data_IF_422483635838
#
_entry.id   IF_422483635838
#
_cell.length_a   1.000
_cell.length_b   1.000
_cell.length_c   1.000
_cell.angle_alpha   90.00
_cell.angle_beta   90.00
_cell.angle_gamma   90.00
#
_symmetry.space_group_name_H-M   'P 1'
#
loop_
_entity.id
_entity.type
_entity.pdbx_description
1 polymer ?
#
# COMPACT_ATOMS: atom_id res chain seq x y z
N UNK A 1 -6.96 -22.70 9.82
CA UNK A 1 -6.58 -21.65 8.88
C UNK A 1 -5.47 -21.67 7.75
N UNK A 2 -4.81 -22.05 8.51
CA UNK A 2 -2.85 -22.17 7.96
C UNK A 2 -3.19 -23.37 6.83
N UNK A 3 -3.82 -24.84 7.53
CA UNK A 3 -3.45 -25.86 6.91
C UNK A 3 -4.81 -26.19 5.48
N UNK A 4 -5.70 -25.24 5.37
CA UNK A 4 -6.31 -25.26 4.45
C UNK A 4 -6.79 -24.58 3.34
N UNK A 5 -5.72 -23.38 3.39
CA UNK A 5 -5.74 -21.94 2.13
C UNK A 5 -4.24 -22.61 1.81
N UNK A 6 -4.56 -22.38 0.43
CA UNK A 6 -2.78 -22.01 0.08
C UNK A 6 -2.81 -20.89 -0.08
N UNK A 7 -1.10 -20.30 -0.02
CA UNK A 7 -0.61 -18.89 0.45
C UNK A 7 -0.66 -17.97 -0.18
N UNK A 8 -1.47 -18.18 -2.15
CA UNK A 8 -2.48 -17.19 -2.58
C UNK A 8 -4.01 -16.59 -2.04
N UNK A 9 -4.26 -17.59 -1.60
CA UNK A 9 -5.96 -17.77 -0.75
C UNK A 9 -5.42 -16.51 0.35
N UNK A 10 -4.70 -16.60 1.28
CA UNK A 10 -4.31 -15.72 1.85
C UNK A 10 -4.12 -14.57 1.65
N UNK A 11 -3.05 -14.58 0.63
CA UNK A 11 -2.95 -13.04 -0.17
C UNK A 11 -4.41 -12.72 -0.35
N UNK A 12 -5.30 -13.65 -1.20
CA UNK A 12 -6.58 -12.47 -1.46
C UNK A 12 -7.15 -12.45 -0.60
N UNK A 13 -7.52 -13.37 0.80
CA UNK A 13 -8.20 -12.72 1.96
C UNK A 13 -7.76 -11.34 2.64
N UNK A 14 -6.67 -11.33 2.60
CA UNK A 14 -5.79 -9.78 2.93
C UNK A 14 -6.16 -8.70 1.95
N UNK A 15 -6.19 -8.94 0.85
CA UNK A 15 -6.50 -8.04 -0.42
C UNK A 15 -8.13 -7.65 -0.02
N UNK A 16 -9.26 -8.52 0.00
CA UNK A 16 -10.21 -7.84 0.20
C UNK A 16 -10.70 -7.37 1.44
N UNK A 17 -10.17 -7.68 2.82
CA UNK A 17 -9.68 -6.95 4.05
C UNK A 17 -9.37 -5.47 3.51
N UNK A 18 -8.27 -5.71 2.96
CA UNK A 18 -7.81 -4.04 2.58
C UNK A 18 -8.93 -2.91 1.58
N UNK A 19 -9.74 -3.71 1.03
CA UNK A 19 -10.78 -2.90 0.48
C UNK A 19 -12.26 -2.52 1.52
N UNK A 20 -12.13 -3.43 2.75
CA UNK A 20 -12.82 -2.69 3.58
C UNK A 20 -12.41 -1.57 4.37
N UNK A 21 -10.96 -0.94 4.39
CA UNK A 21 -10.78 0.17 4.61
C UNK A 21 -9.12 -0.45 5.35
N UNK A 22 -7.99 0.63 5.33
CA UNK A 22 -7.11 0.86 5.82
C UNK A 22 -6.34 2.16 6.00
N UNK A 23 -5.48 1.78 7.00
CA UNK A 23 -4.93 3.41 7.24
C UNK A 23 -4.37 4.55 6.27
N UNK A 24 -3.57 3.92 5.04
CA UNK A 24 -3.26 4.40 3.93
C UNK A 24 -4.25 4.57 2.48
N UNK A 25 -5.77 3.51 2.61
CA UNK A 25 -6.37 4.05 1.63
C UNK A 25 -8.05 4.13 2.54
N UNK A 26 -8.60 5.10 1.71
CA UNK A 26 -10.48 4.96 2.43
C UNK A 26 -11.26 3.53 2.03
N UNK A 27 -11.83 2.98 2.94
CA UNK A 27 -12.69 2.10 2.25
C UNK A 27 -13.41 1.86 0.46
N UNK A 28 -13.58 1.03 -0.09
CA UNK A 28 -13.90 0.93 -1.82
C UNK A 28 -15.54 0.78 -1.21
N UNK A 29 -16.07 1.79 -2.01
CA UNK A 29 -17.23 2.54 -2.21
C UNK A 29 -18.14 1.91 -2.30
N UNK A 30 -19.58 1.09 -1.81
CA UNK A 30 -20.25 -0.10 -1.92
C UNK A 30 -19.81 -0.82 -1.72
N UNK A 31 -18.25 -1.26 -1.04
CA UNK A 31 -18.07 -2.70 -0.71
C UNK A 31 -18.52 -3.30 0.41
N UNK A 32 -18.59 -4.45 0.01
CA UNK A 32 -19.16 -5.22 1.39
C UNK A 32 -18.34 -6.30 1.10
N UNK A 33 -17.68 -6.65 2.56
CA UNK A 33 -16.27 -7.84 3.37
C UNK A 33 -17.39 -9.14 3.14
N UNK A 34 -18.40 -9.16 3.87
CA UNK A 34 -18.86 -10.30 3.97
C UNK A 34 -19.66 -10.52 2.93
N UNK A 35 -20.06 -10.21 1.45
CA UNK A 35 -21.00 -10.80 0.54
C UNK A 35 -19.49 -10.93 -0.53
N UNK A 36 -18.08 -10.11 -0.05
CA UNK A 36 -17.23 -10.10 -0.71
C UNK A 36 -16.61 -11.80 -1.02
N UNK A 37 -16.20 -12.18 0.95
CA UNK A 37 -15.70 -13.52 0.64
C UNK A 37 -17.06 -14.54 0.13
N UNK A 38 -17.84 -14.14 0.42
CA UNK A 38 -19.37 -15.30 0.29
C UNK A 38 -18.96 -15.64 -1.26
N UNK A 39 -18.86 -14.42 -2.31
CA UNK A 39 -18.68 -14.44 -3.66
C UNK A 39 -17.25 -15.41 -3.68
N UNK A 40 -16.12 -15.01 -3.04
CA UNK A 40 -14.60 -15.53 -3.78
C UNK A 40 -14.98 -16.89 -2.80
N UNK A 41 -15.63 -17.54 -2.02
CA UNK A 41 -15.72 -18.67 -1.77
C UNK A 41 -16.54 -19.13 -3.25
N UNK A 42 -17.67 -19.04 -3.52
CA UNK A 42 -18.09 -19.61 -4.85
C UNK A 42 -17.17 -19.97 -5.63
N UNK A 43 -16.41 -18.86 -6.17
CA UNK A 43 -15.54 -18.53 -7.44
C UNK A 43 -14.46 -19.53 -6.98
N UNK A 44 -13.74 -19.72 -5.90
CA UNK A 44 -12.98 -20.56 -5.56
C UNK A 44 -13.14 -22.31 -5.65
N UNK A 45 -14.66 -22.86 -5.62
CA UNK A 45 -14.89 -23.66 -5.98
C UNK A 45 -15.11 -24.25 -7.00
N UNK A 46 -15.07 -23.15 -8.03
CA UNK A 46 -15.47 -23.39 -9.33
C UNK A 46 -13.92 -23.33 -10.21
N UNK A 47 -12.87 -22.41 -9.80
CA UNK A 47 -11.37 -21.89 -10.70
C UNK A 47 -10.48 -22.11 -9.09
N UNK A 48 -9.63 -22.45 -10.06
CA UNK A 48 -8.09 -22.55 -8.96
C UNK A 48 -7.05 -21.10 -9.41
N UNK A 49 -7.90 -19.98 -10.00
CA UNK A 49 -7.51 -18.79 -10.12
C UNK A 49 -8.01 -17.64 -8.88
N UNK A 50 -6.96 -17.13 -8.09
CA UNK A 50 -7.13 -16.49 -7.50
C UNK A 50 -7.55 -14.92 -7.35
N UNK A 51 -8.00 -14.09 -6.68
CA UNK A 51 -7.82 -12.58 -6.84
C UNK A 51 -6.83 -11.92 -7.06
N UNK A 52 -5.36 -12.44 -6.39
CA UNK A 52 -4.05 -11.98 -6.90
C UNK A 52 -3.11 -12.68 -7.56
N UNK A 53 -3.03 -12.26 -8.54
CA UNK A 53 -1.71 -12.74 -9.63
C UNK A 53 -0.14 -13.19 -8.85
N UNK A 54 0.39 -14.13 -9.07
CA UNK A 54 1.53 -14.65 -8.27
C UNK A 54 2.85 -13.83 -8.72
N UNK A 55 3.84 -13.80 -8.01
CA UNK A 55 5.13 -12.95 -8.33
C UNK A 55 4.90 -12.50 -10.37
N UNK A 56 5.57 -11.32 -10.06
CA UNK A 56 5.16 -10.12 -9.56
C UNK A 56 3.80 -9.70 -9.01
N UNK A 57 3.42 -9.36 -8.03
CA UNK A 57 2.01 -9.46 -7.50
C UNK A 57 1.26 -8.01 -8.44
N UNK A 58 -0.14 -8.64 -8.70
CA UNK A 58 -0.98 -8.26 -9.75
C UNK A 58 -2.21 -8.63 -9.28
N UNK A 59 -3.19 -7.93 -9.80
CA UNK A 59 -4.92 -7.95 -9.38
C UNK A 59 -5.23 -8.78 -10.81
N UNK A 60 -5.78 -10.34 -10.48
CA UNK A 60 -6.47 -11.04 -11.34
C UNK A 60 -7.24 -10.29 -11.52
N UNK A 61 -7.62 -9.07 -12.80
CA UNK A 61 -9.04 -8.50 -12.99
C UNK A 61 -10.25 -9.01 -13.30
N UNK A 62 -10.44 -10.37 -13.88
CA UNK A 62 -11.28 -11.15 -14.03
C UNK A 62 -12.10 -11.53 -13.01
N UNK A 63 -11.46 -12.20 -11.93
CA UNK A 63 -11.53 -12.94 -10.50
C UNK A 63 -12.08 -11.68 -9.65
N UNK A 64 -11.04 -10.52 -9.53
CA UNK A 64 -11.36 -9.41 -8.86
C UNK A 64 -13.19 -8.99 -9.27
N UNK A 65 -13.15 -8.52 -10.63
CA UNK A 65 -14.42 -7.96 -10.84
C UNK A 65 -15.63 -8.85 -10.57
N UNK A 66 -15.16 -10.08 -10.68
CA UNK A 66 -16.44 -10.74 -10.46
C UNK A 66 -16.92 -11.06 -8.80
N UNK A 67 -15.44 -10.98 -7.71
CA UNK A 67 -15.61 -10.67 -6.39
C UNK A 67 -16.17 -9.08 -6.49
N UNK A 68 -16.09 -8.66 -6.64
CA UNK A 68 -16.74 -7.34 -6.27
C UNK A 68 -17.73 -7.04 -7.03
N UNK A 69 -18.73 -7.10 -8.11
CA UNK A 69 -19.45 -6.84 -8.79
C UNK A 69 -20.90 -6.78 -7.64
N UNK A 70 -21.59 -6.35 -7.42
CA UNK A 70 -22.86 -5.81 -6.51
C UNK A 70 -24.13 -7.13 -7.13
N UNK A 71 -24.56 -6.86 -8.38
CA UNK A 71 -25.21 -6.92 -9.10
C UNK A 71 -25.46 -7.53 -10.65
N UNK A 72 -23.95 -8.32 -10.80
CA UNK A 72 -23.87 -9.08 -12.12
C UNK A 72 -24.03 -7.96 -13.04
N UNK A 73 -23.51 -6.65 -12.06
CA UNK A 73 -22.94 -5.43 -13.50
C UNK A 73 -22.80 -6.01 -14.63
N UNK A 74 -21.53 -6.90 -14.19
CA UNK A 74 -20.97 -7.72 -15.88
C UNK A 74 -21.27 -8.17 -16.42
N UNK A 75 -22.43 -9.17 -15.98
CA UNK A 75 -23.82 -9.46 -16.72
C UNK A 75 -24.55 -9.02 -17.66
N UNK A 76 -24.96 -7.60 -17.19
CA UNK A 76 -25.54 -6.45 -17.33
C UNK A 76 -24.74 -5.52 -18.66
N UNK A 77 -23.75 -5.62 -18.14
CA UNK A 77 -22.98 -4.53 -19.19
C UNK A 77 -22.58 -5.69 -20.27
N UNK A 78 -22.50 -6.78 -19.61
CA UNK A 78 -21.76 -7.49 -21.25
C UNK A 78 -23.18 -7.60 -22.28
N UNK A 79 -24.26 -7.88 -21.77
CA UNK A 79 -25.46 -7.54 -22.44
C UNK A 79 -25.77 -6.88 -23.34
N UNK A 80 -25.24 -5.28 -22.39
CA UNK A 80 -25.55 -3.64 -23.59
C UNK A 80 -24.62 -3.63 -23.95
N UNK A 81 -22.94 -4.08 -24.06
CA UNK A 81 -22.13 -4.23 -25.25
C UNK A 81 -22.67 -5.51 -26.18
N UNK A 82 -23.11 -6.44 -26.03
CA UNK A 82 -23.36 -6.98 -27.14
C UNK A 82 -24.70 -6.63 -27.93
N UNK A 83 -25.55 -5.99 -27.25
CA UNK A 83 -27.14 -5.55 -27.99
C UNK A 83 -26.26 -3.55 -28.80
N UNK A 84 -25.02 -2.90 -28.22
CA UNK A 84 -24.45 -2.29 -29.50
C UNK A 84 -24.01 -2.64 -30.47
N UNK A 85 -23.71 -4.14 -30.62
CA UNK A 85 -22.59 -4.75 -31.62
C UNK A 85 -23.71 -5.32 -32.84
N UNK A 86 -24.88 -5.85 -32.03
CA UNK A 86 -25.92 -6.61 -32.90
C UNK A 86 -26.83 -5.88 -33.87
N UNK A 87 -27.12 -6.15 -35.25
CA UNK A 87 -27.83 -5.67 -35.63
C UNK A 87 -29.54 -5.88 -35.43
N UNK A 88 -30.18 -4.76 -35.18
CA UNK A 88 -31.67 -5.01 -34.07
C UNK A 88 -32.59 -5.73 -35.26
N UNK A 89 -33.08 -6.87 -34.55
CA UNK A 89 -33.45 -7.95 -35.38
C UNK A 89 -34.43 -8.40 -33.95
N UNK A 90 -35.68 -8.47 -33.89
CA UNK A 90 -36.66 -8.84 -32.65
C UNK A 90 -37.16 -9.94 -33.21
N UNK A 91 -36.49 -11.01 -32.07
CA UNK A 91 -36.60 -12.01 -31.48
C UNK A 91 -36.37 -12.64 -30.05
N UNK A 92 -37.58 -12.92 -29.16
CA UNK A 92 -38.63 -13.14 -28.09
C UNK A 92 -37.62 -13.83 -27.55
N UNK A 93 -37.19 -14.16 -26.41
CA UNK A 93 -36.35 -14.55 -25.16
C UNK A 93 -36.82 -15.39 -24.17
N UNK A 94 -37.02 -16.79 -24.19
CA UNK A 94 -37.68 -17.71 -23.02
C UNK A 94 -37.09 -16.92 -21.61
N UNK A 95 -38.02 -17.48 -20.60
CA UNK A 95 -37.89 -17.37 -19.30
C UNK A 95 -37.24 -18.23 -18.36
N UNK A 96 -36.10 -18.42 -18.55
CA UNK A 96 -35.16 -18.61 -17.37
C UNK A 96 -35.48 -18.36 -16.08
N UNK A 97 -36.20 -19.33 -15.16
CA UNK A 97 -36.19 -18.68 -13.60
C UNK A 97 -35.32 -18.83 -12.94
N UNK A 98 -34.94 -17.84 -12.54
CA UNK A 98 -33.80 -17.37 -11.07
C UNK A 98 -33.84 -18.64 -9.67
N UNK A 99 -32.77 -18.76 -9.92
CA UNK A 99 -32.88 -19.80 -8.44
C UNK A 99 -32.82 -19.12 -7.07
N UNK A 100 -34.44 -19.65 -6.36
CA UNK A 100 -34.95 -18.70 -5.15
C UNK A 100 -33.73 -18.45 -4.17
N UNK A 101 -33.25 -18.78 -3.87
CA UNK A 101 -32.05 -19.34 -2.66
C UNK A 101 -31.08 -18.02 -2.30
N UNK A 102 -31.17 -16.81 -2.95
CA UNK A 102 -30.78 -15.83 -2.47
C UNK A 102 -31.41 -14.64 -1.70
N UNK A 103 -32.28 -15.08 -1.14
CA UNK A 103 -33.39 -14.65 -0.13
C UNK A 103 -32.68 -13.93 1.00
N UNK A 104 -31.23 -13.98 1.58
CA UNK A 104 -30.78 -13.64 2.61
C UNK A 104 -29.92 -12.44 2.91
N UNK A 105 -30.67 -11.88 4.18
CA UNK A 105 -29.73 -10.56 4.24
C UNK A 105 -29.95 -9.33 4.29
N UNK A 106 -30.85 -8.81 4.05
CA UNK A 106 -30.79 -7.09 3.67
C UNK A 106 -30.81 -6.65 5.54
N UNK A 107 -29.60 -6.79 5.83
CA UNK A 107 -28.97 -6.24 7.40
C UNK A 107 -28.29 -5.18 6.66
N UNK A 108 -29.46 -3.67 6.57
CA UNK A 108 -29.22 -2.61 6.43
C UNK A 108 -27.95 -1.91 7.56
N UNK A 109 -27.01 -1.33 7.07
CA UNK A 109 -26.27 0.04 7.83
C UNK A 109 -25.93 0.92 6.51
N UNK A 110 -26.58 1.88 6.76
CA UNK A 110 -26.80 2.73 5.44
C UNK A 110 -25.44 3.70 5.57
N UNK A 111 -24.23 3.25 5.00
CA UNK A 111 -23.24 4.14 4.36
C UNK A 111 -23.71 4.69 3.27
N UNK A 112 -24.89 4.96 2.51
CA UNK A 112 -25.09 5.22 1.47
C UNK A 112 -25.27 6.42 1.00
N UNK A 113 -25.49 6.93 2.50
CA UNK A 113 -25.88 8.55 2.55
C UNK A 113 -24.52 9.25 1.88
N UNK A 114 -23.39 9.18 1.85
CA UNK A 114 -22.02 9.49 1.66
C UNK A 114 -22.04 9.30 0.35
N UNK A 115 -22.22 8.66 -0.39
CA UNK A 115 -21.96 8.45 -1.72
C UNK A 115 -21.98 9.55 -2.76
N UNK A 116 -23.08 10.20 -2.24
CA UNK A 116 -23.70 11.59 -3.62
C UNK A 116 -22.45 12.22 -3.65
N UNK A 117 -22.18 12.95 -2.20
CA UNK A 117 -21.09 14.31 -2.61
C UNK A 117 -19.91 13.60 -3.41
N UNK A 118 -19.01 12.45 -3.48
CA UNK A 118 -18.00 11.98 -3.91
C UNK A 118 -18.26 11.83 -5.22
N UNK A 119 -19.36 10.95 -5.80
CA UNK A 119 -19.70 10.77 -7.37
C UNK A 119 -19.57 12.07 -7.85
N UNK A 120 -20.48 13.16 -7.67
CA UNK A 120 -20.77 14.28 -8.15
C UNK A 120 -19.22 15.32 -7.93
N UNK A 121 -18.35 15.06 -7.35
CA UNK A 121 -16.87 15.65 -6.82
C UNK A 121 -15.60 14.84 -7.75
N UNK A 122 -15.72 13.81 -8.53
CA UNK A 122 -14.94 13.25 -9.34
C UNK A 122 -13.68 13.06 -8.27
N UNK A 123 -13.76 13.02 -6.90
CA UNK A 123 -12.78 13.59 -5.90
C UNK A 123 -11.78 12.40 -5.71
N UNK A 124 -11.74 11.36 -7.03
CA UNK A 124 -11.04 10.29 -6.82
C UNK A 124 -10.39 9.89 -8.23
N UNK A 125 -8.91 8.88 -7.60
CA UNK A 125 -8.68 7.98 -8.86
C UNK A 125 -8.69 6.33 -8.94
N UNK A 126 -9.24 5.93 -10.05
CA UNK A 126 -9.14 4.08 -9.95
C UNK A 126 -8.04 3.67 -9.97
N UNK A 127 -7.03 4.46 -10.61
CA UNK A 127 -5.59 3.54 -11.04
C UNK A 127 -4.87 4.09 -9.59
N UNK A 128 -4.75 5.26 -9.34
CA UNK A 128 -4.13 5.39 -8.56
C UNK A 128 -4.69 4.42 -7.01
N UNK A 129 -5.81 4.54 -6.58
CA UNK A 129 -6.39 3.20 -6.21
C UNK A 129 -5.59 1.79 -5.59
N UNK A 130 -5.59 1.34 -6.97
CA UNK A 130 -5.46 0.35 -7.30
C UNK A 130 -3.77 0.61 -7.18
N UNK A 131 -3.24 1.07 -7.37
CA UNK A 131 -1.86 1.14 -7.49
C UNK A 131 -1.50 0.66 -5.73
N UNK A 132 -2.30 1.36 -5.22
CA UNK A 132 -1.85 1.47 -3.09
C UNK A 132 -2.88 0.24 -2.87
N UNK A 133 -3.86 -0.57 -3.04
CA UNK A 133 -3.82 -1.61 -3.04
C UNK A 133 -2.53 -2.83 -2.99
N UNK A 134 -1.94 -2.88 -4.01
CA UNK A 134 -0.78 -3.45 -4.43
C UNK A 134 0.39 -2.99 -3.13
N UNK A 135 0.52 -1.76 -3.09
CA UNK A 135 1.68 -1.05 -2.42
C UNK A 135 1.73 -1.35 -1.12
N UNK A 136 0.10 -1.11 -0.39
CA UNK A 136 -0.18 -2.12 0.59
C UNK A 136 0.37 -3.51 1.13
N UNK A 137 -0.73 -4.20 -0.02
CA UNK A 137 -0.12 -5.74 0.12
C UNK A 137 1.53 -6.25 -0.12
N UNK A 138 1.96 -5.44 -0.95
CA UNK A 138 3.64 -5.80 -0.79
C UNK A 138 4.22 -5.04 0.45
N UNK A 139 3.88 -3.88 1.13
CA UNK A 139 4.00 -3.72 2.40
C UNK A 139 4.10 -4.80 3.69
N UNK A 140 2.97 -5.55 3.46
CA UNK A 140 2.32 -6.43 4.44
C UNK A 140 3.31 -7.29 4.37
N UNK A 141 3.51 -8.00 2.77
CA UNK A 141 4.42 -9.09 2.74
C UNK A 141 5.88 -8.88 2.93
N UNK A 142 6.22 -7.77 2.42
CA UNK A 142 8.27 -7.46 2.74
C UNK A 142 8.08 -7.01 4.24
N UNK A 143 7.49 -6.33 4.87
CA UNK A 143 7.55 -5.27 6.09
C UNK A 143 8.13 -3.83 5.63
N UNK A 144 8.21 -3.56 4.26
CA UNK A 144 9.06 -2.69 3.78
C UNK A 144 7.91 -1.88 2.94
N UNK A 145 7.88 -0.70 2.46
CA UNK A 145 6.85 -0.30 1.92
C UNK A 145 7.90 0.02 0.30
N UNK A 146 7.26 -0.73 -0.78
CA UNK A 146 7.76 -0.35 -1.92
C UNK A 146 8.41 0.89 -2.64
N UNK A 147 7.54 2.00 -1.75
CA UNK A 147 8.12 3.02 -2.70
C UNK A 147 7.51 3.93 -1.26
N UNK A 148 8.46 4.37 -1.03
CA UNK A 148 8.33 5.75 0.90
C UNK A 148 7.66 6.85 0.73
N UNK A 149 7.41 7.05 -0.72
CA UNK A 149 6.67 8.51 -1.35
C UNK A 149 5.69 8.82 -2.13
N UNK A 150 4.96 7.00 -1.76
CA UNK A 150 3.42 6.79 -2.16
C UNK A 150 2.71 7.52 -1.06
N UNK A 151 1.22 7.76 -1.97
CA UNK A 151 0.44 8.26 -0.88
C UNK A 151 -1.06 8.10 -2.00
N UNK A 152 -1.96 8.20 -1.36
CA UNK A 152 -3.15 8.47 -2.64
C UNK A 152 -3.29 9.66 -1.78
N UNK A 153 -3.60 10.17 -2.86
CA UNK A 153 -3.77 11.85 -2.31
C UNK A 153 -5.20 12.39 -2.59
N UNK A 154 -6.35 11.64 -2.92
CA UNK A 154 -7.63 11.43 -3.05
C UNK A 154 -8.69 11.52 -1.26
N UNK A 155 -9.20 12.05 -1.27
CA UNK A 155 -9.53 12.14 -0.14
C UNK A 155 -10.84 10.88 0.11
N UNK A 156 -11.38 9.96 -1.12
CA UNK A 156 -12.62 9.35 -1.10
C UNK A 156 -11.70 8.18 -2.40
N UNK A 157 -12.33 6.71 -1.70
CA UNK A 157 -11.89 5.92 -2.78
C UNK A 157 -13.15 5.72 -4.04
N UNK A 158 -12.83 5.48 -4.75
CA UNK A 158 -13.59 4.93 -6.10
C UNK A 158 -14.90 4.15 -5.86
N UNK A 159 -16.36 4.24 -6.57
CA UNK A 159 -17.06 3.33 -6.47
C UNK A 159 -16.81 2.08 -6.60
N UNK A 160 -17.43 1.14 -6.40
CA UNK A 160 -17.13 -0.06 -7.08
C UNK A 160 -17.42 -0.21 -9.07
N UNK A 161 -18.41 0.56 -8.91
CA UNK A 161 -18.77 0.55 -10.29
C UNK A 161 -17.78 1.52 -11.27
N UNK A 162 -16.84 2.20 -10.97
CA UNK A 162 -15.96 3.24 -11.95
C UNK A 162 -14.99 2.10 -11.51
N UNK A 163 -14.45 0.99 -11.06
CA UNK A 163 -13.37 0.10 -10.81
C UNK A 163 -13.80 -0.88 -11.63
N UNK A 164 -15.47 -1.32 -11.72
CA UNK A 164 -15.61 -2.00 -12.62
C UNK A 164 -15.39 -1.41 -14.33
N UNK A 165 -15.82 -0.82 -14.59
CA UNK A 165 -15.75 0.29 -16.12
C UNK A 165 -14.27 0.54 -16.30
N UNK A 166 -13.55 1.05 -15.41
CA UNK A 166 -11.94 0.91 -15.22
C UNK A 166 -11.20 -0.32 -15.94
N UNK A 167 -11.82 -1.53 -15.49
CA UNK A 167 -11.19 -2.82 -16.13
C UNK A 167 -12.16 -3.16 -17.15
N UNK A 168 -13.51 -2.61 -17.61
CA UNK A 168 -13.99 -3.17 -18.71
C UNK A 168 -13.40 -2.07 -19.84
N UNK A 169 -12.83 -0.88 -20.25
CA UNK A 169 -12.12 -0.02 -20.76
C UNK A 169 -10.89 -0.55 -21.29
N UNK A 170 -10.17 -0.41 -20.31
CA UNK A 170 -8.70 -0.95 -20.35
C UNK A 170 -8.07 -2.34 -20.52
N UNK A 171 -9.34 -3.32 -20.50
CA UNK A 171 -9.62 -4.66 -21.19
C UNK A 171 -8.23 -5.78 -20.66
N UNK A 172 -7.83 -6.85 -21.31
CA UNK A 172 -6.82 -7.50 -20.81
C UNK A 172 -5.48 -6.76 -20.34
N UNK A 173 -5.19 -5.85 -21.45
CA UNK A 173 -4.20 -5.51 -21.08
C UNK A 173 -3.81 -4.24 -19.81
N UNK A 174 -5.16 -4.24 -19.11
CA UNK A 174 -4.89 -3.46 -17.94
C UNK A 174 -3.83 -3.98 -16.82
N UNK A 175 -2.34 -3.99 -16.60
CA UNK A 175 -1.38 -3.97 -15.89
C UNK A 175 -1.30 -3.12 -15.28
N UNK A 176 -1.76 -3.15 -13.56
CA UNK A 176 -2.06 -2.37 -12.83
C UNK A 176 -0.70 -2.40 -12.06
N UNK A 177 0.86 -1.59 -12.63
CA UNK A 177 1.77 -1.76 -11.48
C UNK A 177 1.83 -1.01 -10.25
N UNK A 178 2.77 -2.50 -9.60
CA UNK A 178 3.11 -1.63 -8.31
C UNK A 178 3.58 -0.74 -8.52
N UNK A 179 3.36 0.32 -7.49
CA UNK A 179 4.08 1.11 -7.10
C UNK A 179 5.31 1.27 -6.09
N UNK A 180 6.96 1.30 -7.54
CA UNK A 180 8.14 0.84 -6.96
C UNK A 180 8.83 2.17 -7.29
N UNK A 181 9.77 2.72 -6.08
CA UNK A 181 10.97 3.25 -5.79
C UNK A 181 11.66 3.50 -4.99
N UNK A 182 13.18 3.56 -5.12
CA UNK A 182 14.24 3.63 -4.56
C UNK A 182 14.70 4.81 -4.09
N UNK A 183 13.38 6.08 -3.96
CA UNK A 183 13.19 7.18 -2.90
C UNK A 183 13.05 7.04 -1.70
N UNK A 184 14.31 7.64 -0.81
CA UNK A 184 14.07 7.62 0.52
C UNK A 184 12.98 7.91 1.35
N UNK A 185 12.78 7.68 2.68
CA UNK A 185 11.95 8.17 3.51
C UNK A 185 12.22 9.52 3.19
N UNK A 186 11.01 10.35 3.29
CA UNK A 186 10.76 12.00 3.78
C UNK A 186 11.54 11.97 4.93
N UNK A 187 12.62 13.20 5.04
CA UNK A 187 13.23 13.86 6.12
C UNK A 187 12.77 14.28 7.22
N UNK A 188 12.73 14.12 8.84
CA UNK A 188 11.99 14.08 9.66
C UNK A 188 11.77 15.88 9.97
N UNK A 189 12.40 16.60 8.60
CA UNK A 189 11.75 18.36 8.66
C UNK A 189 10.72 18.20 7.80
N UNK A 190 10.40 17.60 6.87
CA UNK A 190 9.50 17.21 5.60
C UNK A 190 8.20 17.01 6.47
N UNK A 191 8.73 15.76 7.07
CA UNK A 191 7.31 15.47 7.84
C UNK A 191 6.77 16.04 9.03
N UNK A 192 7.37 16.79 9.63
CA UNK A 192 7.18 17.65 10.26
C UNK A 192 6.58 18.98 9.55
N UNK A 193 6.64 19.29 9.01
CA UNK A 193 6.38 20.42 8.46
C UNK A 193 5.04 20.29 7.53
N UNK A 194 4.76 18.88 6.91
CA UNK A 194 3.65 18.54 6.49
C UNK A 194 2.81 18.05 7.38
N UNK A 195 3.21 17.16 8.62
CA UNK A 195 1.76 16.82 9.42
C UNK A 195 1.22 17.42 10.68
N UNK A 196 2.18 18.69 11.74
CA UNK A 196 2.11 19.38 12.38
C UNK A 196 1.09 20.57 12.10
N UNK A 197 -0.54 20.34 12.44
CA UNK A 197 -0.91 21.36 12.05
C UNK A 197 -0.83 22.67 12.07
N UNK A 198 -1.18 23.73 11.85
CA UNK A 198 -1.15 25.20 12.18
C UNK A 198 -0.87 25.93 13.38
N UNK A 199 -2.32 25.29 14.12
CA UNK A 199 -2.20 25.56 15.46
C UNK A 199 -0.97 25.05 15.83
N UNK A 200 0.14 24.21 16.12
CA UNK A 200 1.21 23.82 16.55
C UNK A 200 1.84 24.12 16.02
N UNK A 201 2.14 25.03 15.48
CA UNK A 201 3.62 25.77 14.68
C UNK A 201 4.57 25.91 15.34
N UNK A 202 4.25 26.60 16.98
CA UNK A 202 5.00 26.99 17.76
C UNK A 202 6.58 25.34 18.08
N UNK A 203 5.80 23.89 18.27
CA UNK A 203 6.43 23.01 18.24
C UNK A 203 7.66 22.37 17.47
N UNK A 204 7.49 23.34 16.15
CA UNK A 204 8.61 23.19 14.65
C UNK A 204 9.53 24.03 15.34
N UNK A 205 10.76 23.13 15.16
CA UNK A 205 12.43 24.33 14.79
C UNK A 205 12.10 25.19 14.41
N UNK A 206 12.96 26.44 14.66
CA UNK A 206 12.71 27.84 14.38
C UNK A 206 12.53 28.65 12.82
N UNK A 207 13.32 27.57 12.26
CA UNK A 207 13.44 27.53 10.67
C UNK A 207 12.13 27.32 10.02
N UNK A 208 11.49 26.62 10.65
CA UNK A 208 10.23 25.30 10.11
C UNK A 208 9.02 26.05 9.90
N UNK A 209 9.11 26.63 11.85
CA UNK A 209 7.47 27.94 11.79
C UNK A 209 7.04 28.51 10.91
N UNK A 210 7.95 29.23 10.19
CA UNK A 210 7.12 30.11 8.74
C UNK A 210 6.16 29.24 7.62
N UNK A 211 6.53 27.86 8.05
CA UNK A 211 6.08 26.97 6.46
C UNK A 211 5.06 26.53 7.59
N UNK A 212 5.11 25.72 8.82
CA UNK A 212 3.64 24.96 9.24
C UNK A 212 2.79 26.32 10.21
N UNK A 213 2.95 27.21 10.09
CA UNK A 213 2.48 28.41 10.34
C UNK A 213 1.31 28.75 9.28
N UNK A 214 1.80 28.59 8.02
CA UNK A 214 1.18 29.05 6.58
C UNK A 214 0.30 27.57 6.59
N UNK A 215 0.11 26.80 6.99
CA UNK A 215 -1.27 25.41 6.66
C UNK A 215 -0.84 25.19 5.75
N UNK A 216 1.01 24.81 5.52
CA UNK A 216 1.40 23.78 4.09
C UNK A 216 0.76 22.28 4.68
N UNK A 217 0.28 22.06 3.28
CA UNK A 217 -0.54 20.63 3.66
C UNK A 217 0.00 19.03 2.76
N UNK A 218 -0.08 17.95 2.38
CA UNK A 218 0.07 17.17 1.71
C UNK A 218 -0.17 17.30 0.68
N UNK A 219 -1.04 18.31 -0.03
CA UNK A 219 -1.06 18.36 -1.61
C UNK A 219 -0.34 19.65 -1.88
N UNK A 220 0.10 20.47 -0.74
CA UNK A 220 1.31 21.04 -1.52
C UNK A 220 2.91 20.42 -1.25
N UNK A 221 3.05 19.42 -1.34
CA UNK A 221 4.01 18.38 -1.08
C UNK A 221 5.18 18.72 -1.39
N UNK A 222 4.95 18.78 -3.10
CA UNK A 222 6.14 19.11 -4.36
C UNK A 222 7.00 20.74 -3.42
N UNK A 223 5.98 21.68 -2.96
CA UNK A 223 6.91 22.70 -2.97
C UNK A 223 7.22 22.84 -1.59
N UNK A 224 6.24 22.65 -0.68
CA UNK A 224 6.93 22.23 0.73
C UNK A 224 8.36 21.47 0.73
N UNK A 225 8.20 20.39 0.04
CA UNK A 225 9.79 19.64 -0.15
C UNK A 225 10.65 20.81 -0.96
N UNK A 226 10.69 21.44 -1.86
CA UNK A 226 10.96 22.38 -2.29
C UNK A 226 11.75 23.56 -1.28
N UNK A 227 10.96 23.85 -0.38
CA UNK A 227 11.36 24.97 0.28
C UNK A 227 12.01 24.60 1.62
N UNK A 228 11.56 23.61 2.07
CA UNK A 228 12.40 22.62 2.83
C UNK A 228 14.03 22.42 2.80
N UNK A 229 14.39 21.99 1.21
CA UNK A 229 15.12 21.90 1.03
C UNK A 229 16.24 22.85 0.83
N UNK A 230 15.54 24.38 0.67
CA UNK A 230 16.55 25.38 0.33
C UNK A 230 16.52 25.65 2.15
N UNK A 231 16.72 25.57 3.02
CA UNK A 231 16.99 25.49 4.66
C UNK A 231 18.12 24.47 4.40
N UNK A 232 19.42 25.20 4.67
CA UNK A 232 20.38 24.40 4.75
C UNK A 232 20.68 23.72 6.39
N UNK A 233 20.90 22.44 6.33
CA UNK A 233 21.08 21.88 7.72
C UNK A 233 21.84 22.19 8.87
N UNK A 234 22.91 23.15 8.39
CA UNK A 234 23.80 23.76 9.50
C UNK A 234 23.23 24.65 9.97
N UNK A 235 21.80 25.54 9.80
CA UNK A 235 21.66 26.73 10.57
C UNK A 235 20.36 26.17 11.55
N UNK A 236 20.10 24.92 11.29
CA UNK A 236 19.47 24.50 12.47
C UNK A 236 20.48 24.17 14.17
N UNK A 237 19.78 24.47 15.12
CA UNK A 237 20.40 24.53 16.07
C UNK A 237 21.13 22.67 16.35
N UNK A 238 21.94 23.04 17.18
CA UNK A 238 22.70 21.32 17.47
C UNK A 238 21.70 20.91 17.79
N UNK A 239 20.94 21.06 18.68
CA UNK A 239 20.06 19.89 19.44
C UNK A 239 19.06 19.71 18.29
N UNK A 240 18.58 20.58 17.73
CA UNK A 240 17.06 19.97 16.65
C UNK A 240 17.93 19.40 15.71
N UNK A 241 19.15 19.68 14.78
CA UNK A 241 20.13 18.63 14.14
C UNK A 241 19.98 17.31 14.53
N UNK A 242 20.26 17.22 16.36
CA UNK A 242 20.36 16.19 16.86
C UNK A 242 19.18 14.94 16.30
N UNK A 243 18.03 15.98 16.67
CA UNK A 243 16.28 15.34 16.66
C UNK A 243 16.03 15.14 15.62
N UNK A 244 16.49 15.79 14.45
CA UNK A 244 15.88 15.86 13.19
C UNK A 244 16.63 14.68 11.96
N UNK A 245 18.01 13.78 12.89
CA UNK A 245 18.23 12.95 12.36
C UNK A 245 17.74 11.54 12.09
N UNK A 246 18.06 10.51 11.28
CA UNK A 246 17.15 9.20 11.19
C UNK A 246 18.12 8.71 12.69
N UNK A 247 17.41 8.03 13.43
CA UNK A 247 17.86 7.32 14.57
C UNK A 247 18.44 5.90 14.16
N UNK A 248 19.27 5.51 15.24
CA UNK A 248 19.81 4.24 14.73
C UNK A 248 18.91 2.78 15.97
N UNK A 249 18.62 2.11 15.41
CA UNK A 249 17.86 1.26 16.38
C UNK A 249 19.18 0.20 17.11
N UNK A 250 19.03 0.01 18.54
CA UNK A 250 19.87 -0.32 19.52
C UNK A 250 20.07 -1.43 20.19
N UNK A 251 20.27 -2.36 19.97
CA UNK A 251 20.75 -3.49 20.59
C UNK A 251 21.35 -4.15 22.13
N UNK A 252 20.20 -4.26 22.82
CA UNK A 252 20.69 -4.13 24.29
C UNK A 252 20.91 -5.73 24.50
N UNK A 253 22.08 -6.24 25.51
CA UNK A 253 22.38 -7.44 25.60
C UNK A 253 22.76 -7.90 27.25
N UNK A 254 22.37 -8.06 27.69
CA UNK A 254 22.97 -8.49 29.51
C UNK A 254 23.75 -9.52 29.04
N UNK A 255 24.95 -9.07 29.63
CA UNK A 255 26.45 -9.72 29.12
C UNK A 255 25.95 -11.07 30.29
N UNK A 256 25.99 -12.04 30.07
CA UNK A 256 26.09 -12.97 30.95
C UNK A 256 27.13 -14.02 30.48
N UNK A 257 28.11 -13.49 31.11
CA UNK A 257 29.42 -14.28 31.23
C UNK A 257 29.43 -13.80 33.08
N UNK A 258 29.42 -14.64 33.70
CA UNK A 258 29.66 -14.39 35.10
C UNK A 258 31.25 -14.70 35.21
N UNK A 259 32.13 -13.49 35.35
CA UNK A 259 33.26 -13.17 35.32
C UNK A 259 33.80 -12.07 35.34
N UNK A 260 34.37 -11.83 36.45
CA UNK A 260 34.96 -9.85 36.96
C UNK A 260 35.10 -9.33 35.54
N UNK A 261 34.46 -7.84 35.51
CA UNK A 261 34.12 -7.07 34.88
C UNK A 261 34.99 -5.76 35.76
N UNK A 262 35.70 -4.65 35.42
CA UNK A 262 35.88 -3.62 35.94
C UNK A 262 34.42 -2.35 35.52
N UNK A 263 34.45 -1.80 36.67
CA UNK A 263 33.49 -0.76 36.41
C UNK A 263 34.08 0.30 35.58
N UNK A 264 33.24 0.87 34.33
CA UNK A 264 33.26 2.07 33.40
C UNK A 264 33.96 3.29 34.60
N UNK A 265 34.48 3.99 34.48
CA UNK A 265 34.83 5.13 35.52
C UNK A 265 34.19 6.17 35.32
N UNK A 266 33.18 6.56 34.15
CA UNK A 266 32.37 7.55 34.03
C UNK A 266 30.72 7.50 34.17
N UNK A 267 30.68 8.33 35.60
CA UNK A 267 29.22 8.38 35.33
C UNK A 267 28.29 8.97 34.18
N UNK A 268 27.19 8.98 33.43
CA UNK A 268 26.31 9.33 32.75
C UNK A 268 25.13 9.95 33.34
N UNK A 269 25.24 11.31 33.75
CA UNK A 269 24.48 11.89 34.65
C UNK A 269 23.19 11.92 33.70
N UNK A 270 22.20 10.42 33.73
CA UNK A 270 20.76 10.31 33.26
C UNK A 270 20.11 9.93 34.26
N UNK A 271 19.30 10.62 35.06
CA UNK A 271 18.64 9.83 36.40
C UNK A 271 17.56 8.92 35.56
N UNK A 272 17.14 8.77 34.70
CA UNK A 272 16.19 7.67 33.69
C UNK A 272 17.09 6.15 33.72
N UNK A 273 18.48 6.47 33.73
CA UNK A 273 19.28 5.13 33.97
C UNK A 273 19.76 4.82 34.72
N UNK A 274 19.30 5.35 35.81
CA UNK A 274 20.36 4.83 37.44
C UNK A 274 20.15 3.72 37.61
N UNK A 275 18.39 3.69 37.42
CA UNK A 275 17.75 2.40 38.36
C UNK A 275 17.68 1.02 37.24
N UNK A 276 18.23 0.95 36.62
CA UNK A 276 17.94 0.06 35.37
C UNK A 276 19.20 -0.88 36.13
N UNK A 277 18.92 -2.66 36.63
CA UNK A 277 19.38 -3.08 37.26
C UNK A 277 21.01 -3.08 36.73
N UNK A 278 22.13 -2.97 37.08
CA UNK A 278 23.28 -2.77 36.48
C UNK A 278 24.67 -4.23 35.79
N UNK A 279 23.55 -5.12 35.47
CA UNK A 279 24.05 -5.54 34.45
C UNK A 279 24.98 -5.04 33.25
N UNK A 280 25.79 -5.10 32.91
CA UNK A 280 26.54 -4.62 31.77
C UNK A 280 25.40 -4.72 29.97
N UNK A 281 24.72 -3.71 29.84
CA UNK A 281 24.13 -3.66 28.66
C UNK A 281 24.88 -3.55 27.53
N UNK A 282 25.30 -4.85 27.25
CA UNK A 282 26.62 -4.32 25.65
C UNK A 282 25.88 -3.85 24.38
N UNK A 283 25.68 -2.56 24.52
CA UNK A 283 24.91 -1.13 23.71
C UNK A 283 25.65 -1.48 22.20
N UNK A 284 25.26 -2.28 21.03
CA UNK A 284 25.61 -2.58 19.72
C UNK A 284 24.59 -1.31 18.85
N UNK A 285 25.04 -0.41 18.03
CA UNK A 285 24.11 0.11 17.20
C UNK A 285 23.33 -1.49 16.37
N UNK A 286 22.26 -1.36 16.18
CA UNK A 286 21.60 -2.88 15.39
C UNK A 286 21.64 -1.91 13.75
N UNK A 287 22.58 -2.00 12.97
CA UNK A 287 22.50 -2.08 11.57
C UNK A 287 21.49 -2.55 10.88
N UNK A 288 20.46 -1.86 10.65
CA UNK A 288 19.04 -1.87 9.57
C UNK A 288 20.08 -1.40 8.54
N UNK A 289 19.89 -2.52 7.46
CA UNK A 289 20.29 -2.08 6.34
C UNK A 289 19.51 -1.76 5.39
N UNK A 290 19.95 -0.71 4.63
CA UNK A 290 18.67 0.24 3.82
C UNK A 290 18.19 -0.92 3.21
N UNK A 291 19.23 -1.79 2.67
CA UNK A 291 19.21 -3.08 1.83
C UNK A 291 16.91 -3.51 2.07
N UNK A 292 16.34 -3.81 1.58
CA UNK A 292 14.94 -4.09 1.34
C UNK A 292 14.86 -5.83 2.04
N UNK A 293 14.42 -6.01 3.17
CA UNK A 293 14.59 -7.32 4.07
C UNK A 293 14.37 -8.61 2.63
N UNK A 294 15.92 -9.25 2.73
CA UNK A 294 16.32 -10.13 2.34
C UNK A 294 15.19 -11.38 1.49
N UNK A 295 14.32 -11.32 0.18
CA UNK A 295 14.57 -11.65 -0.54
C UNK A 295 14.93 -11.05 -2.17
N UNK A 296 15.56 -11.47 -2.50
CA UNK A 296 15.77 -11.02 -3.83
C UNK A 296 14.93 -11.26 -3.95
N UNK A 297 14.49 -9.95 -4.87
CA UNK A 297 13.49 -9.97 -5.79
C UNK A 297 13.94 -10.46 -7.30
N UNK A 298 13.18 -12.14 -7.23
CA UNK A 298 13.24 -12.55 -9.00
C UNK A 298 12.88 -11.15 -9.65
N UNK A 299 13.61 -10.57 -9.84
CA UNK A 299 13.49 -9.86 -11.37
C UNK A 299 13.85 -11.25 -12.14
N UNK A 300 12.82 -11.61 -12.00
CA UNK A 300 12.22 -12.24 -13.31
C UNK A 300 12.45 -11.87 -14.38
N UNK A 301 13.30 -11.74 -14.83
CA UNK A 301 14.02 -11.46 -15.90
C UNK A 301 13.40 -12.56 -17.28
N UNK A 302 11.94 -11.90 -17.03
CA UNK A 302 10.74 -12.41 -18.36
C UNK A 302 11.94 -12.22 -20.07
N UNK A 303 12.74 -13.04 -20.45
CA UNK A 303 12.72 -13.37 -21.52
C UNK A 303 11.64 -13.64 -21.90
N UNK A 304 10.88 -12.77 -22.80
CA UNK A 304 10.26 -12.66 -23.51
C UNK A 304 10.30 -14.17 -24.37
N UNK A 305 10.09 -14.79 -24.66
CA UNK A 305 10.41 -15.97 -25.60
C UNK A 305 9.41 -15.48 -26.75
N UNK A 306 10.11 -14.73 -27.89
CA UNK A 306 9.69 -14.59 -29.22
C UNK A 306 10.34 -13.97 -29.60
N UNK A 307 10.81 -14.20 -30.86
CA UNK A 307 11.56 -14.05 -32.05
C UNK A 307 12.93 -14.44 -32.24
N UNK A 308 13.69 -15.11 -32.64
CA UNK A 308 14.89 -15.30 -33.02
C UNK A 308 15.60 -14.19 -33.46
N UNK A 309 17.25 -14.34 -33.58
CA UNK A 309 18.21 -13.50 -33.64
C UNK A 309 19.07 -12.56 -32.53
N UNK A 310 19.85 -13.47 -32.25
CA UNK A 310 21.39 -12.44 -32.12
C UNK A 310 21.49 -11.79 -31.06
N UNK A 311 22.00 -11.71 -29.94
CA UNK A 311 23.41 -11.45 -29.04
C UNK A 311 22.85 -10.97 -27.66
N UNK A 312 22.92 -11.85 -26.74
CA UNK A 312 23.23 -11.94 -25.07
C UNK A 312 23.98 -11.57 -24.47
N UNK A 313 24.08 -10.01 -24.10
CA UNK A 313 24.62 -9.42 -23.34
C UNK A 313 24.20 -9.81 -22.03
N UNK A 314 24.62 -10.36 -21.09
CA UNK A 314 24.13 -10.95 -19.83
C UNK A 314 24.22 -9.55 -18.49
N UNK A 315 22.83 -8.91 -18.41
CA UNK A 315 22.99 -8.21 -17.44
C UNK A 315 23.90 -8.40 -16.01
N UNK A 316 24.19 -9.18 -15.87
CA UNK A 316 24.70 -9.94 -14.66
C UNK A 316 26.06 -9.32 -14.28
N UNK A 317 26.49 -8.22 -15.35
CA UNK A 317 27.39 -7.52 -14.63
C UNK A 317 27.28 -6.60 -13.93
N UNK A 318 26.15 -5.92 -13.53
CA UNK A 318 25.41 -5.00 -13.11
C UNK A 318 25.40 -4.91 -11.85
N UNK A 319 25.88 -6.05 -10.94
CA UNK A 319 25.80 -6.39 -9.64
C UNK A 319 26.70 -6.54 -8.96
N UNK A 320 28.04 -6.80 -9.64
CA UNK A 320 29.05 -6.81 -9.09
C UNK A 320 30.27 -5.55 -8.01
N UNK A 321 29.46 -4.25 -8.35
CA UNK A 321 30.01 -3.29 -8.11
C UNK A 321 29.13 -2.56 -7.02
N UNK A 322 28.42 -3.44 -5.91
CA UNK A 322 27.94 -3.38 -4.89
C UNK A 322 28.10 -4.59 -3.82
N UNK A 323 29.16 -4.78 -3.82
CA UNK A 323 29.57 -5.39 -2.22
C UNK A 323 30.84 -4.98 -1.65
#
# INVERSE_FOLDING_TARGET
IDELLGDNQRLDFVLLCLLSGNDYLPKLRGYSLSKAVKKYRRIRMRTEKGVIDGPPLGINWETFCQVIDKHNHMAKMARVAKASHLPSSPQAFPSGSPDEDDREDIDGFDDDELEDDAVLTGNYDVEMYLKGLLWNLQMYIDGYPPDQQFYYRFRYAPPVDAVLEYFLEKGTSTQVNLPVSNRPAITSQLALTLMLPSAAWSLAPGLLQPLVKSGASINDFVEVKKRVRQIPFSKFEYQERTRLRAGVAWRYRNGSKPGTFKRPKRPMNDRRFNNLPLGLTQRTPFQVTNSPPLRAWSAVSYSISGSDDGGEKTAKDAFSKYR
#
